data_IF_233552943310
#
_entry.id   IF_233552943310
#
_cell.length_a   1.000
_cell.length_b   1.000
_cell.length_c   1.000
_cell.angle_alpha   90.00
_cell.angle_beta   90.00
_cell.angle_gamma   90.00
#
_symmetry.space_group_name_H-M   'P 1'
#
loop_
_entity.id
_entity.type
_entity.pdbx_description
1 polymer ?
#
# COMPACT_ATOMS: atom_id res chain seq x y z
N UNK A 1 5.66 -19.59 -9.01
CA UNK A 1 5.94 -19.40 -7.92
C UNK A 1 5.77 -21.17 -7.15
N UNK A 2 6.82 -20.69 -5.88
CA UNK A 2 5.98 -22.11 -5.16
C UNK A 2 4.15 -22.37 -4.71
N UNK A 3 3.86 -23.46 -4.51
CA UNK A 3 2.64 -23.75 -3.98
C UNK A 3 2.56 -23.78 -2.49
N UNK A 4 3.75 -24.37 -1.82
CA UNK A 4 3.49 -24.22 -0.34
C UNK A 4 5.51 -24.41 0.02
N UNK A 5 5.07 -24.51 1.54
CA UNK A 5 6.98 -24.07 1.88
C UNK A 5 7.71 -25.17 2.12
N UNK A 6 7.06 -26.51 1.81
CA UNK A 6 7.43 -28.24 1.54
C UNK A 6 8.16 -28.06 0.62
N UNK A 7 7.31 -27.68 -0.60
CA UNK A 7 8.76 -27.36 -1.72
C UNK A 7 9.82 -26.42 -2.02
N UNK A 8 10.30 -26.03 -0.68
CA UNK A 8 11.42 -25.71 -0.84
C UNK A 8 12.86 -26.54 -0.65
N UNK A 9 12.44 -27.62 -0.27
CA UNK A 9 13.04 -28.51 0.09
C UNK A 9 13.24 -29.91 -0.79
N UNK A 10 11.85 -30.33 -1.40
CA UNK A 10 11.58 -31.25 -2.12
C UNK A 10 11.78 -31.59 -3.60
N UNK A 11 11.95 -29.72 -4.58
CA UNK A 11 11.46 -29.64 -5.61
C UNK A 11 12.98 -30.28 -6.73
N UNK A 12 12.31 -30.75 -7.49
CA UNK A 12 13.67 -31.43 -8.41
C UNK A 12 14.08 -30.34 -9.56
N UNK A 13 14.77 -30.33 -9.97
CA UNK A 13 15.40 -29.82 -10.82
C UNK A 13 14.40 -29.68 -12.60
N UNK A 14 14.26 -30.56 -13.03
CA UNK A 14 12.62 -30.17 -14.22
C UNK A 14 11.40 -29.89 -13.47
N UNK A 15 11.09 -30.26 -12.24
CA UNK A 15 9.74 -29.22 -11.67
C UNK A 15 10.28 -27.93 -11.79
N UNK A 16 11.13 -27.15 -11.11
CA UNK A 16 11.80 -25.24 -11.25
C UNK A 16 11.94 -25.58 -12.72
N UNK A 17 12.36 -26.14 -13.51
CA UNK A 17 12.05 -25.62 -14.76
C UNK A 17 11.20 -25.63 -15.44
N UNK A 18 10.09 -26.55 -15.37
CA UNK A 18 8.63 -26.41 -15.45
C UNK A 18 8.13 -24.92 -15.26
N UNK A 19 8.46 -24.63 -13.57
CA UNK A 19 7.88 -23.27 -13.14
C UNK A 19 8.58 -22.08 -13.78
N UNK A 20 9.76 -22.10 -13.85
CA UNK A 20 10.12 -20.59 -14.29
C UNK A 20 9.66 -20.96 -16.10
N UNK A 21 9.65 -21.71 -16.60
CA UNK A 21 8.87 -21.46 -17.82
C UNK A 21 7.52 -20.96 -18.15
N UNK A 22 6.89 -21.45 -17.30
CA UNK A 22 5.27 -20.19 -16.82
C UNK A 22 5.76 -18.77 -16.96
N UNK A 23 4.24 -18.60 -17.18
CA UNK A 23 4.30 -16.91 -17.85
C UNK A 23 4.26 -15.92 -16.31
N UNK A 24 5.39 -15.09 -16.09
CA UNK A 24 5.00 -14.40 -14.85
C UNK A 24 3.88 -14.19 -14.51
N UNK A 25 2.69 -14.55 -13.76
CA UNK A 25 1.86 -13.83 -13.05
C UNK A 25 2.12 -12.78 -11.68
N UNK A 26 2.15 -11.63 -12.49
CA UNK A 26 3.21 -10.23 -11.99
C UNK A 26 1.75 -9.69 -11.25
N UNK A 27 1.58 -9.86 -9.95
CA UNK A 27 1.30 -8.65 -9.25
C UNK A 27 0.07 -7.70 -9.81
N UNK A 28 -1.03 -8.24 -10.47
CA UNK A 28 -2.46 -7.61 -10.15
C UNK A 28 -3.48 -8.53 -9.77
N UNK A 29 -3.90 -8.26 -8.61
CA UNK A 29 -4.90 -8.26 -8.18
C UNK A 29 -6.16 -8.50 -8.97
N UNK A 30 -6.91 -9.47 -9.68
CA UNK A 30 -7.84 -8.98 -10.40
C UNK A 30 -9.27 -7.44 -10.07
N UNK A 31 -9.04 -6.95 -10.63
CA UNK A 31 -9.64 -5.40 -10.20
C UNK A 31 -11.15 -5.86 -9.78
N UNK A 32 -11.25 -5.69 -8.39
CA UNK A 32 -12.60 -5.78 -7.42
C UNK A 32 -13.76 -5.18 -8.44
N UNK A 33 -14.80 -6.09 -8.32
CA UNK A 33 -15.87 -5.36 -9.13
C UNK A 33 -15.92 -4.06 -8.49
N UNK A 34 -16.91 -2.68 -9.39
CA UNK A 34 -16.79 -1.61 -8.89
C UNK A 34 -18.30 -1.44 -7.73
N UNK A 35 -17.75 -0.63 -7.31
CA UNK A 35 -19.04 -0.54 -5.63
C UNK A 35 -20.20 -0.14 -6.20
N UNK A 36 -20.38 1.24 -6.78
CA UNK A 36 -21.00 2.11 -7.28
C UNK A 36 -21.19 2.27 -8.47
N UNK A 37 -21.81 2.45 -9.30
CA UNK A 37 -21.81 3.14 -10.55
C UNK A 37 -22.77 4.04 -10.41
N UNK A 38 -22.27 5.44 -10.90
CA UNK A 38 -22.84 6.85 -10.96
C UNK A 38 -23.20 7.57 -12.09
N UNK A 39 -23.92 8.32 -12.43
CA UNK A 39 -23.99 9.14 -13.75
C UNK A 39 -23.07 9.89 -14.46
N UNK A 40 -23.27 10.44 -14.94
CA UNK A 40 -22.36 11.26 -15.72
C UNK A 40 -21.56 12.35 -15.33
N UNK A 41 -20.31 12.78 -15.77
CA UNK A 41 -19.01 13.52 -14.92
C UNK A 41 -19.77 14.91 -15.81
N UNK A 42 -20.30 16.00 -14.84
CA UNK A 42 -20.33 17.31 -15.54
C UNK A 42 -19.28 17.85 -16.59
N UNK A 43 -18.45 17.52 -16.27
CA UNK A 43 -16.80 18.32 -16.77
C UNK A 43 -16.24 17.61 -17.46
N UNK A 44 -16.01 15.95 -17.64
CA UNK A 44 -15.48 14.92 -18.97
C UNK A 44 -16.82 14.53 -19.32
N UNK A 45 -17.95 14.47 -19.20
CA UNK A 45 -19.15 13.39 -19.93
C UNK A 45 -18.68 12.16 -19.99
N UNK A 46 -18.12 11.58 -19.06
CA UNK A 46 -17.84 10.11 -19.04
C UNK A 46 -18.79 9.31 -17.78
N UNK A 47 -18.76 8.14 -17.51
CA UNK A 47 -19.50 7.46 -16.52
C UNK A 47 -18.70 7.39 -15.43
N UNK A 48 -19.31 7.70 -14.21
CA UNK A 48 -18.71 7.50 -13.28
C UNK A 48 -18.78 6.38 -12.29
N UNK A 49 -17.86 6.11 -11.69
CA UNK A 49 -17.55 4.59 -10.88
C UNK A 49 -16.92 4.97 -9.51
N UNK A 50 -17.51 4.11 -8.60
CA UNK A 50 -16.91 4.09 -7.39
C UNK A 50 -15.98 2.80 -7.25
N UNK A 51 -14.93 2.70 -6.90
CA UNK A 51 -14.19 1.37 -6.90
C UNK A 51 -13.57 1.29 -5.37
N UNK A 52 -13.08 0.22 -5.01
CA UNK A 52 -12.21 -0.23 -4.30
C UNK A 52 -10.44 -0.08 -4.42
N UNK A 53 -9.59 0.95 -3.95
CA UNK A 53 -8.68 0.61 -4.30
C UNK A 53 -7.32 0.43 -3.34
N UNK A 54 -6.12 0.32 -4.03
CA UNK A 54 -4.45 0.19 -2.50
C UNK A 54 -5.51 1.45 -1.52
N UNK A 55 -5.61 2.44 -1.97
CA UNK A 55 -5.60 3.25 -0.59
C UNK A 55 -6.95 4.06 0.07
N UNK A 56 -8.07 2.52 -0.02
CA UNK A 56 -9.50 2.95 -0.25
C UNK A 56 -10.68 3.58 -1.21
N UNK A 57 -11.46 3.14 -0.89
CA UNK A 57 -12.55 4.01 -1.96
C UNK A 57 -12.42 4.74 -2.63
N UNK A 58 -12.66 4.51 -4.19
CA UNK A 58 -12.26 6.18 -4.78
C UNK A 58 -13.15 6.31 -6.30
N UNK A 59 -13.44 7.18 -6.30
CA UNK A 59 -14.34 7.66 -7.37
C UNK A 59 -13.57 7.85 -8.78
N UNK A 60 -14.08 7.52 -10.29
CA UNK A 60 -13.62 7.44 -11.20
C UNK A 60 -13.97 7.51 -12.45
N UNK A 61 -13.33 8.31 -13.36
CA UNK A 61 -14.16 9.13 -14.68
C UNK A 61 -13.36 7.90 -15.78
N UNK A 62 -12.31 7.16 -15.17
CA UNK A 62 -11.13 6.34 -16.29
C UNK A 62 -10.37 7.91 -16.48
N UNK A 63 -10.00 8.82 -16.14
CA UNK A 63 -8.96 9.35 -16.54
C UNK A 63 -8.64 10.09 -15.40
N UNK A 64 -9.39 10.46 -14.61
CA UNK A 64 -9.15 11.15 -13.05
C UNK A 64 -9.45 10.01 -11.60
N UNK A 65 -8.80 10.39 -10.85
CA UNK A 65 -9.58 9.32 -10.18
C UNK A 65 -9.35 10.42 -8.59
N UNK A 66 -10.14 10.45 -7.54
CA UNK A 66 -10.26 10.95 -6.78
C UNK A 66 -10.93 10.15 -5.32
N UNK A 67 -9.63 9.88 -4.70
CA UNK A 67 -10.18 9.32 -3.40
C UNK A 67 -11.81 9.59 -2.25
N UNK A 68 -12.23 8.86 -1.91
CA UNK A 68 -13.32 9.10 -1.16
C UNK A 68 -13.10 10.23 0.00
N UNK A 69 -13.16 11.23 0.66
CA UNK A 69 -13.01 11.97 2.07
C UNK A 69 -13.65 11.17 3.09
N UNK A 70 -13.07 11.64 4.62
CA UNK A 70 -13.63 10.99 5.45
C UNK A 70 -14.97 11.17 6.09
N UNK A 71 -15.90 10.83 5.72
CA UNK A 71 -17.53 11.09 6.09
C UNK A 71 -18.28 11.07 4.61
N UNK A 72 -17.19 10.42 3.83
CA UNK A 72 -18.51 10.13 2.33
C UNK A 72 -18.05 8.51 1.95
N UNK A 73 -18.95 7.91 2.54
CA UNK A 73 -19.21 6.58 2.09
C UNK A 73 -19.60 6.42 0.22
N UNK A 74 -19.22 5.15 0.29
CA UNK A 74 -19.49 4.52 -0.91
C UNK A 74 -20.90 4.47 -1.65
N UNK A 75 -21.51 4.00 -0.64
CA UNK A 75 -22.96 3.69 -1.01
C UNK A 75 -23.81 5.18 -0.36
N UNK A 76 -23.70 6.50 0.44
CA UNK A 76 -24.26 7.46 0.04
C UNK A 76 -23.94 7.95 -0.58
N UNK A 77 -22.85 8.31 -1.50
CA UNK A 77 -22.19 9.20 -2.55
C UNK A 77 -23.27 9.26 -3.58
N UNK A 78 -23.30 10.46 -3.96
CA UNK A 78 -24.41 11.29 -4.69
C UNK A 78 -23.50 11.42 -5.64
N UNK A 79 -24.40 11.68 -7.36
CA UNK A 79 -23.18 12.52 -8.34
C UNK A 79 -22.77 13.65 -8.19
N UNK A 80 -23.70 14.19 -7.69
CA UNK A 80 -23.26 15.95 -7.05
C UNK A 80 -21.68 16.06 -6.34
N UNK A 81 -22.12 15.18 -5.76
CA UNK A 81 -20.59 14.83 -4.76
C UNK A 81 -19.65 14.37 -5.32
N UNK A 82 -19.71 13.41 -5.86
CA UNK A 82 -19.04 12.56 -7.01
C UNK A 82 -18.07 13.66 -7.97
N UNK A 83 -19.16 14.29 -8.26
CA UNK A 83 -18.65 15.75 -9.75
C UNK A 83 -17.26 16.58 -8.70
N UNK A 84 -18.47 16.88 -7.72
CA UNK A 84 -17.42 17.99 -7.07
C UNK A 84 -15.77 17.06 -6.48
N UNK A 85 -15.46 15.84 -6.40
CA UNK A 85 -14.54 15.50 -5.92
C UNK A 85 -13.46 15.34 -7.01
N UNK A 86 -14.39 14.91 -8.26
CA UNK A 86 -13.46 15.12 -9.28
C UNK A 86 -13.01 16.32 -9.92
N UNK A 87 -14.06 17.07 -9.84
CA UNK A 87 -13.17 19.17 -10.07
C UNK A 87 -12.26 19.50 -9.20
N UNK A 88 -12.22 19.15 -8.00
CA UNK A 88 -11.29 19.66 -7.20
C UNK A 88 -9.87 18.51 -7.78
N UNK A 89 -9.86 17.41 -7.21
CA UNK A 89 -8.64 16.44 -8.07
C UNK A 89 -8.29 16.87 -9.35
N UNK A 90 -8.71 17.57 -10.87
CA UNK A 90 -8.41 18.07 -11.75
C UNK A 90 -7.71 19.69 -11.58
N UNK A 91 -7.90 20.33 -10.51
CA UNK A 91 -7.70 21.49 -10.05
C UNK A 91 -6.30 21.42 -9.55
N UNK A 92 -6.30 20.10 -8.72
CA UNK A 92 -5.40 19.76 -7.95
C UNK A 92 -4.27 19.53 -8.74
N UNK A 93 -4.46 18.55 -9.59
CA UNK A 93 -3.59 17.92 -10.53
C UNK A 93 -2.97 19.17 -11.48
N UNK A 94 -3.76 19.79 -12.28
CA UNK A 94 -3.27 21.37 -13.10
C UNK A 94 -2.49 22.07 -12.40
N UNK A 95 -2.77 22.50 -10.74
CA UNK A 95 -1.61 23.13 -10.16
C UNK A 95 -0.45 22.77 -10.28
N UNK A 96 -0.34 21.47 -9.61
CA UNK A 96 0.78 20.37 -9.88
C UNK A 96 1.77 20.39 -11.00
N UNK A 97 0.81 19.87 -12.12
CA UNK A 97 1.53 20.40 -13.17
C UNK A 97 2.12 21.96 -13.44
N UNK A 98 1.81 22.79 -13.42
CA UNK A 98 1.88 23.87 -13.23
C UNK A 98 3.10 24.40 -12.22
N UNK A 99 3.17 23.95 -11.29
CA UNK A 99 4.27 24.23 -10.45
C UNK A 99 5.43 23.21 -10.21
N UNK A 100 5.73 22.57 -11.98
CA UNK A 100 6.66 21.72 -11.97
C UNK A 100 7.07 20.53 -11.26
N UNK A 101 7.77 19.66 -11.72
CA UNK A 101 8.17 18.30 -10.93
C UNK A 101 9.00 19.02 -9.49
N UNK A 102 8.50 18.95 -8.49
CA UNK A 102 8.96 18.80 -7.03
C UNK A 102 9.90 18.31 -6.95
N UNK A 103 11.18 18.63 -7.20
CA UNK A 103 12.66 17.43 -6.90
C UNK A 103 12.40 16.22 -5.73
N UNK A 104 11.59 15.60 -5.98
CA UNK A 104 11.60 14.12 -4.47
C UNK A 104 13.27 14.08 -4.57
N UNK A 105 13.79 14.71 -3.65
CA UNK A 105 15.46 14.14 -3.32
C UNK A 105 15.08 12.51 -3.02
N UNK A 106 14.69 11.89 -3.74
CA UNK A 106 15.49 10.16 -3.40
C UNK A 106 17.24 10.02 -2.44
N UNK A 107 16.42 10.04 -1.40
CA UNK A 107 17.37 9.54 -0.21
C UNK A 107 17.33 7.90 -0.06
N UNK A 108 18.18 7.86 -1.01
CA UNK A 108 18.45 6.60 -1.58
C UNK A 108 19.93 6.34 -0.04
N UNK A 109 19.60 6.03 0.90
CA UNK A 109 20.54 5.68 1.82
C UNK A 109 20.60 4.06 1.94
N UNK A 110 21.58 3.73 0.57
CA UNK A 110 22.71 2.63 0.48
C UNK A 110 23.53 2.74 1.74
N UNK A 111 22.73 1.76 2.67
CA UNK A 111 23.48 1.02 3.53
C UNK A 111 23.76 -0.28 3.58
N UNK A 112 24.39 -0.91 2.29
CA UNK A 112 25.24 -2.11 2.48
C UNK A 112 26.63 -1.37 3.20
N UNK A 113 26.25 -2.38 4.42
CA UNK A 113 27.81 -2.76 5.21
C UNK A 113 27.43 -3.89 6.62
N UNK A 114 27.60 -5.29 5.99
CA UNK A 114 27.78 -6.17 6.59
C UNK A 114 28.73 -6.15 8.21
N UNK A 115 28.56 -6.39 9.19
CA UNK A 115 29.20 -7.18 9.87
C UNK A 115 28.26 -7.84 11.19
N UNK A 116 28.58 -9.10 10.34
CA UNK A 116 28.77 -10.64 11.49
C UNK A 116 29.33 -10.40 12.71
N UNK A 117 28.53 -11.42 13.44
CA UNK A 117 29.27 -11.67 14.54
C UNK A 117 30.05 -10.65 15.58
N UNK A 118 29.58 -10.36 17.27
CA UNK A 118 29.94 -11.54 18.23
C UNK A 118 29.08 -11.67 19.59
N UNK A 119 28.74 -12.89 19.57
CA UNK A 119 28.11 -13.54 20.91
C UNK A 119 29.08 -13.12 21.56
N UNK A 120 28.83 -12.23 22.94
CA UNK A 120 28.97 -12.06 24.05
C UNK A 120 27.85 -12.32 25.37
N UNK A 121 27.22 -13.17 25.82
CA UNK A 121 27.09 -13.54 27.24
C UNK A 121 26.95 -12.20 28.21
N UNK A 122 25.98 -12.04 29.06
CA UNK A 122 26.02 -12.09 30.23
C UNK A 122 24.39 -11.69 30.44
N UNK A 123 23.90 -13.13 30.98
CA UNK A 123 22.48 -12.83 31.68
C UNK A 123 22.25 -12.30 32.80
N UNK A 124 21.58 -11.56 33.43
CA UNK A 124 21.38 -11.25 34.44
C UNK A 124 19.86 -11.49 35.47
N UNK A 125 20.39 -13.08 35.71
CA UNK A 125 18.95 -13.20 36.98
C UNK A 125 20.04 -13.59 37.81
N UNK A 126 18.99 -12.37 39.06
CA UNK A 126 18.77 -12.62 40.64
C UNK A 126 19.70 -13.38 41.74
N UNK A 127 20.12 -12.07 42.41
CA UNK A 127 19.30 -12.79 43.66
C UNK A 127 19.81 -11.67 44.95
N UNK A 128 18.71 -11.13 45.68
CA UNK A 128 18.60 -10.67 46.84
C UNK A 128 19.80 -10.05 48.17
N UNK A 129 19.31 -9.31 48.91
CA UNK A 129 19.51 -8.83 50.20
C UNK A 129 20.61 -8.55 50.84
N UNK A 130 20.53 -7.50 52.26
CA UNK A 130 19.87 -7.26 52.58
C UNK A 130 20.25 -6.46 54.26
N UNK A 131 20.38 -5.47 54.74
CA UNK A 131 20.61 -4.82 56.01
C UNK A 131 21.41 -3.79 55.74
N UNK A 132 21.68 -2.78 56.52
CA UNK A 132 21.14 -2.29 57.98
C UNK A 132 20.70 -0.73 57.89
N UNK A 133 19.97 0.27 58.40
CA UNK A 133 19.99 0.15 60.30
C UNK A 133 19.36 1.06 60.73
N UNK A 134 18.60 0.85 61.96
CA UNK A 134 17.61 1.41 62.73
C UNK A 134 17.72 2.63 63.53
N UNK A 135 17.37 3.82 63.59
CA UNK A 135 16.86 4.53 65.15
C UNK A 135 16.25 5.63 64.63
N UNK A 136 14.78 5.71 65.12
CA UNK A 136 13.85 6.65 65.86
C UNK A 136 12.96 5.02 66.46
#
# INVERSE_FOLDING_TARGET
SLGSEEELFTITLDEARRIYAEPKRRGRAAAKPPLKRLGDNDVSGKPMSVKEGRFGPYVTDGTTNASLRRGDTPETLTDARANELLSERRAKDAEKAAAGPAKSTRKSTKKTAKKAAKKATKRSTKKTAKKAAKKA
#
